data_IF_119327592880
#
_entry.id   IF_119327592880
#
_cell.length_a   1.000
_cell.length_b   1.000
_cell.length_c   1.000
_cell.angle_alpha   90.00
_cell.angle_beta   90.00
_cell.angle_gamma   90.00
#
_symmetry.space_group_name_H-M   'P 1'
#
loop_
_entity.id
_entity.type
_entity.pdbx_description
1 polymer ?
#
# COMPACT_ATOMS: atom_id res chain seq x y z
N UNK A 1 -4.58 15.98 9.34
CA UNK A 1 -2.62 15.39 8.99
C UNK A 1 -2.25 15.43 8.08
N UNK A 2 -1.25 16.13 7.50
CA UNK A 2 -0.50 16.30 6.53
C UNK A 2 0.66 15.46 6.40
N UNK A 3 0.85 14.09 5.53
CA UNK A 3 1.55 13.46 5.49
C UNK A 3 2.94 13.26 4.95
N UNK A 4 3.26 14.54 3.87
CA UNK A 4 3.68 14.85 3.13
C UNK A 4 4.53 14.08 2.24
N UNK A 5 5.24 14.14 1.54
CA UNK A 5 5.90 12.95 0.35
C UNK A 5 6.99 11.85 1.11
N UNK A 6 6.44 10.98 0.83
CA UNK A 6 7.15 9.66 1.77
C UNK A 6 7.18 8.41 0.63
N UNK A 7 7.42 7.69 0.40
CA UNK A 7 7.83 5.97 0.04
C UNK A 7 8.48 4.79 0.98
N UNK A 8 7.40 4.26 1.35
CA UNK A 8 7.93 2.97 2.44
C UNK A 8 7.58 1.69 1.54
N UNK A 9 8.15 0.70 1.72
CA UNK A 9 7.84 -0.53 1.62
C UNK A 9 7.89 -1.55 3.02
N UNK A 10 6.81 -2.31 2.94
CA UNK A 10 5.55 -3.12 4.11
C UNK A 10 5.63 -4.30 3.56
N UNK A 11 5.96 -4.97 4.61
CA UNK A 11 6.26 -6.72 4.48
C UNK A 11 4.97 -7.24 5.30
N UNK A 12 3.89 -7.83 4.41
CA UNK A 12 2.35 -8.21 5.26
C UNK A 12 2.32 -9.22 4.99
N UNK A 13 1.78 -9.86 6.00
CA UNK A 13 0.95 -11.30 6.31
C UNK A 13 -0.51 -11.58 4.82
N UNK A 14 -0.67 -10.25 4.78
CA UNK A 14 -2.12 -11.03 4.04
C UNK A 14 -1.85 -9.43 3.58
N UNK A 15 -1.88 -9.05 2.14
CA UNK A 15 -1.96 -7.96 1.24
C UNK A 15 -3.37 -8.02 1.11
N UNK A 16 -4.64 -8.39 1.32
CA UNK A 16 -6.14 -8.29 0.62
C UNK A 16 -6.32 -7.10 2.07
N UNK A 17 -6.14 -7.11 3.50
CA UNK A 17 -6.23 -7.36 4.57
C UNK A 17 -5.56 -5.95 4.90
N UNK A 18 -4.03 -5.54 4.22
CA UNK A 18 -4.12 -4.60 4.66
C UNK A 18 -3.96 -3.19 3.00
N UNK A 19 -4.27 -3.49 2.08
CA UNK A 19 -4.88 -3.00 0.85
C UNK A 19 -6.69 -2.36 1.94
N UNK A 20 -7.37 -3.27 2.33
CA UNK A 20 -8.45 -2.73 2.63
C UNK A 20 -8.22 -1.63 4.19
N UNK A 21 -7.70 -2.09 4.75
CA UNK A 21 -7.37 -0.76 5.89
C UNK A 21 -6.39 0.47 5.08
N UNK A 22 -5.62 0.42 4.33
CA UNK A 22 -5.05 1.48 3.81
C UNK A 22 -6.09 2.77 2.92
N UNK A 23 -6.79 1.73 2.11
CA UNK A 23 -8.17 2.09 1.17
C UNK A 23 -9.20 2.96 2.21
N UNK A 24 -9.62 2.58 3.73
CA UNK A 24 -9.51 3.26 4.87
C UNK A 24 -9.53 4.69 4.92
N UNK A 25 -7.77 4.56 4.82
CA UNK A 25 -7.14 5.73 5.10
C UNK A 25 -6.71 6.77 4.08
N UNK A 26 -7.65 6.33 2.80
CA UNK A 26 -7.68 7.28 1.95
C UNK A 26 -6.77 7.25 0.58
N UNK A 27 -5.80 5.80 0.86
CA UNK A 27 -5.02 5.27 -0.71
C UNK A 27 -5.61 4.51 -1.25
N UNK A 28 -5.26 4.65 -2.49
CA UNK A 28 -5.47 4.36 -3.76
C UNK A 28 -4.50 3.59 -4.34
N UNK A 29 -5.23 2.50 -4.68
CA UNK A 29 -4.03 1.38 -5.54
C UNK A 29 -3.92 2.14 -6.96
N UNK A 30 -2.23 2.45 -7.25
CA UNK A 30 -1.96 2.94 -8.52
C UNK A 30 -0.73 1.79 -8.86
N UNK A 31 -0.66 0.79 -8.70
CA UNK A 31 0.45 -0.20 -9.32
C UNK A 31 0.38 -1.05 -8.57
N UNK A 32 0.75 -2.44 -9.00
CA UNK A 32 1.37 -3.83 -8.63
C UNK A 32 0.19 -4.90 -8.98
N UNK A 33 -0.05 -6.13 -8.28
CA UNK A 33 -0.88 -6.71 -8.37
C UNK A 33 -0.79 -8.38 -7.37
N UNK A 34 -1.93 -8.01 -6.90
CA UNK A 34 -2.52 -8.43 -5.86
C UNK A 34 -2.32 -10.24 -5.94
N UNK A 35 -1.99 -10.91 -7.58
CA UNK A 35 -2.02 -12.05 -7.58
C UNK A 35 -0.21 -12.58 -7.51
N UNK A 36 0.38 -11.28 -7.62
CA UNK A 36 2.08 -11.84 -7.41
C UNK A 36 2.36 -11.43 -6.00
N UNK A 37 1.36 -10.96 -5.41
CA UNK A 37 2.05 -10.32 -3.91
C UNK A 37 2.49 -9.08 -3.63
N UNK A 38 1.87 -8.27 -4.84
CA UNK A 38 2.53 -6.71 -4.32
C UNK A 38 2.06 -6.06 -4.80
N UNK A 39 1.36 -4.52 -3.73
CA UNK A 39 0.83 -3.86 -4.30
C UNK A 39 1.64 -2.38 -4.53
N UNK A 40 1.35 -1.45 -5.04
CA UNK A 40 1.72 0.26 -4.62
C UNK A 40 0.11 1.10 -4.31
N UNK A 41 0.51 1.74 -3.60
CA UNK A 41 -0.77 2.69 -2.61
C UNK A 41 -0.33 3.91 -2.78
N UNK A 42 -1.30 4.80 -2.84
CA UNK A 42 -0.68 6.10 -3.18
C UNK A 42 -2.27 7.58 -2.30
N UNK A 43 -1.32 8.17 -1.13
CA UNK A 43 -2.44 9.34 -1.21
C UNK A 43 -2.03 10.60 -1.10
N UNK A 44 -2.16 11.17 -2.05
CA UNK A 44 -0.81 12.64 -2.42
C UNK A 44 -0.06 12.37 -2.62
N UNK A 45 0.99 12.24 -2.09
CA UNK A 45 2.49 12.10 -2.24
C UNK A 45 2.97 11.22 -1.41
N UNK A 46 2.14 10.44 -0.59
CA UNK A 46 2.15 9.65 0.03
C UNK A 46 2.20 8.05 -0.56
N UNK A 47 3.47 7.24 -0.76
CA UNK A 47 3.23 6.14 -1.40
C UNK A 47 4.04 4.98 -0.69
N UNK A 48 2.83 4.03 -0.41
CA UNK A 48 3.22 2.73 0.47
C UNK A 48 3.53 1.65 -0.71
N UNK A 49 4.74 1.14 -0.55
CA UNK A 49 4.77 -0.15 -1.25
C UNK A 49 4.50 -1.48 -0.57
N UNK A 50 2.87 -2.18 -0.36
CA UNK A 50 2.76 -3.22 0.31
C UNK A 50 3.80 -4.92 -0.50
N UNK A 51 4.13 -6.01 0.31
CA UNK A 51 4.42 -7.30 -0.56
C UNK A 51 4.53 -8.28 0.91
N UNK A 52 4.36 -8.71 -0.01
CA UNK A 52 4.19 -10.16 0.99
C UNK A 52 4.96 -11.34 1.42
N UNK A 53 5.71 -11.31 2.39
CA UNK A 53 6.70 -12.42 2.45
C UNK A 53 6.44 -13.80 2.68
N UNK A 54 6.89 -14.18 1.55
CA UNK A 54 6.40 -15.96 1.89
C UNK A 54 6.72 -16.27 2.78
#
# INVERSE_FOLDING_TARGET
MQLGAFSISLSVKDIAASRAFYEKLGFKVMGGDQTQNWLILKNGDAVIGLFRDV
#
